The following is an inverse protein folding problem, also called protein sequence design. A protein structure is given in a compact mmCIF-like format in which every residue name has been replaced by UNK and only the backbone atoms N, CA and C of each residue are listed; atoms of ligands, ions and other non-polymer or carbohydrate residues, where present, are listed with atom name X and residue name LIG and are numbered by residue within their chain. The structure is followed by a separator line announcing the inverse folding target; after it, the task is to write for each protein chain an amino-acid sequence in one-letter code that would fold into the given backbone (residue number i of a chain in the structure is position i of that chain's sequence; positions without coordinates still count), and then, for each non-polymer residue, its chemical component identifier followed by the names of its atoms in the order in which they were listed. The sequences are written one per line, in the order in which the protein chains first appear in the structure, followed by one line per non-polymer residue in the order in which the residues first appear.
data_IF_856196103734
#
_entry.id   IF_856196103734
#
_cell.length_a   1.000
_cell.length_b   1.000
_cell.length_c   1.000
_cell.angle_alpha   90.00
_cell.angle_beta   90.00
_cell.angle_gamma   90.00
#
_symmetry.space_group_name_H-M   'P 1'
#
loop_
_entity.id
_entity.type
_entity.pdbx_description
1 polymer ?
#
# COMPACT_ATOMS: atom_id res chain seq x y z
N UNK A 1 -40.14 8.59 -9.62
CA UNK A 1 -38.42 8.79 -9.73
C UNK A 1 -37.43 8.17 -8.81
N UNK A 2 -37.12 7.34 -9.48
CA UNK A 2 -35.89 6.18 -8.87
C UNK A 2 -34.90 7.04 -8.24
N UNK A 3 -34.19 7.39 -7.28
CA UNK A 3 -33.22 7.21 -6.56
C UNK A 3 -32.27 6.61 -6.45
N UNK A 4 -31.36 6.11 -7.50
CA UNK A 4 -30.18 5.16 -7.05
C UNK A 4 -29.55 5.67 -5.97
N UNK A 5 -29.00 4.82 -4.89
CA UNK A 5 -27.72 5.02 -4.53
C UNK A 5 -26.70 5.05 -5.03
N UNK A 6 -25.45 6.27 -5.14
CA UNK A 6 -24.88 5.86 -5.55
C UNK A 6 -23.74 5.57 -4.69
N UNK A 7 -23.43 4.20 -5.07
CA UNK A 7 -22.83 3.74 -4.29
C UNK A 7 -21.30 3.99 -4.65
N UNK A 8 -20.58 4.29 -3.73
CA UNK A 8 -19.09 5.16 -4.08
C UNK A 8 -18.16 4.08 -4.93
N UNK A 9 -17.98 5.15 -6.32
CA UNK A 9 -17.19 3.95 -6.53
C UNK A 9 -16.04 4.79 -6.23
N UNK A 10 -14.92 4.47 -5.43
CA UNK A 10 -13.93 4.81 -5.18
C UNK A 10 -13.15 4.75 -6.27
N UNK A 11 -12.45 5.85 -7.00
CA UNK A 11 -11.81 6.18 -8.46
C UNK A 11 -10.09 6.09 -8.05
N UNK A 12 -9.59 5.34 -8.97
CA UNK A 12 -8.44 5.48 -9.39
C UNK A 12 -7.59 6.82 -8.82
N UNK A 13 -7.87 8.19 -9.12
CA UNK A 13 -8.06 9.56 -8.85
C UNK A 13 -8.02 9.16 -7.09
N UNK A 14 -8.93 9.07 -5.93
CA UNK A 14 -8.53 8.95 -4.94
C UNK A 14 -7.70 8.11 -4.24
N UNK A 15 -6.92 6.89 -4.82
CA UNK A 15 -5.48 5.90 -4.06
C UNK A 15 -4.80 6.84 -4.72
N UNK A 16 -4.66 7.33 -6.18
CA UNK A 16 -3.43 8.08 -6.20
C UNK A 16 -3.24 9.12 -4.96
N UNK A 17 -4.44 9.71 -4.95
CA UNK A 17 -4.38 10.95 -4.02
C UNK A 17 -3.02 10.51 -2.21
N UNK A 18 -4.64 8.81 -1.98
CA UNK A 18 -3.68 8.97 -0.59
C UNK A 18 -2.61 8.16 -0.84
N UNK A 19 -2.28 7.77 -1.58
CA UNK A 19 -0.49 7.07 -2.15
C UNK A 19 0.42 8.11 -2.10
N UNK A 20 -0.05 9.48 -2.21
CA UNK A 20 0.42 10.83 -2.38
C UNK A 20 0.90 11.12 -0.65
N UNK A 21 -0.05 10.97 -0.30
CA UNK A 21 0.06 11.65 1.48
C UNK A 21 0.44 11.05 2.21
N UNK A 22 1.32 9.93 2.13
CA UNK A 22 2.32 9.14 2.81
C UNK A 22 3.78 8.79 1.69
N UNK A 23 4.74 8.67 2.43
CA UNK A 23 6.64 8.96 2.08
C UNK A 23 6.56 7.30 2.17
N UNK A 24 5.63 5.96 3.20
CA UNK A 24 6.21 4.34 3.21
C UNK A 24 5.36 3.88 2.62
N UNK A 25 5.26 2.60 2.73
CA UNK A 25 4.40 2.08 2.54
C UNK A 25 4.84 0.31 2.48
N UNK A 26 3.91 -0.35 3.45
CA UNK A 26 4.21 -2.03 3.62
C UNK A 26 3.46 -2.76 2.66
N UNK A 27 3.67 -3.94 2.39
CA UNK A 27 2.76 -4.86 1.32
C UNK A 27 1.03 -5.01 1.83
N UNK A 28 1.16 -4.25 3.60
CA UNK A 28 -0.18 -4.82 4.03
C UNK A 28 -1.30 -3.74 4.08
N UNK A 29 -0.10 -2.42 4.19
CA UNK A 29 -1.25 -1.35 3.50
C UNK A 29 -1.40 -1.27 2.09
N UNK A 30 -0.43 -1.76 1.41
CA UNK A 30 -0.98 -2.11 -0.16
C UNK A 30 -1.96 -2.73 -0.52
N UNK A 31 -1.86 -4.20 0.54
CA UNK A 31 -3.13 -5.13 0.40
C UNK A 31 -4.83 -4.33 0.92
N UNK A 32 -4.72 -3.71 1.99
CA UNK A 32 -5.76 -3.02 2.07
C UNK A 32 -6.14 -2.16 1.86
N UNK A 33 -5.72 -1.45 0.53
CA UNK A 33 -5.80 -0.03 -0.23
C UNK A 33 -6.01 -0.84 -1.82
N UNK A 34 -5.84 -2.06 -2.41
CA UNK A 34 -5.85 -2.93 -3.27
C UNK A 34 -7.31 -3.23 -2.86
N UNK A 35 -7.55 -4.26 -1.22
CA UNK A 35 -8.75 -4.34 -1.08
C UNK A 35 -10.33 -3.16 -1.70
N UNK A 36 -10.12 -2.10 -0.54
CA UNK A 36 -10.75 -1.18 -0.44
C UNK A 36 -11.01 -0.41 -1.91
N UNK A 37 -9.83 0.17 -2.96
CA UNK A 37 -10.03 0.36 -4.30
C UNK A 37 -11.08 -0.72 -5.28
N UNK A 38 -10.60 -2.12 -5.18
CA UNK A 38 -11.08 -3.12 -6.02
C UNK A 38 -9.84 -2.92 -6.98
N UNK A 39 -8.91 -2.83 -6.83
CA UNK A 39 -7.54 -3.18 -7.65
C UNK A 39 -6.48 -4.16 -7.42
N UNK A 40 -5.83 -4.55 -7.87
CA UNK A 40 -4.50 -5.69 -7.74
C UNK A 40 -3.53 -5.04 -6.86
N UNK A 41 -3.43 -5.53 -5.84
CA UNK A 41 -2.05 -5.23 -5.05
C UNK A 41 -0.61 -4.46 -6.07
N UNK A 42 -0.34 -5.68 -6.30
CA UNK A 42 0.68 -4.87 -7.35
C UNK A 42 0.50 -4.24 -8.40
N UNK A 43 -0.75 -3.25 -8.55
CA UNK A 43 -1.14 -1.91 -9.47
C UNK A 43 -0.89 -1.09 -8.07
N UNK A 44 -1.05 -1.06 -6.63
CA UNK A 44 -1.10 -0.24 -5.33
C UNK A 44 0.47 -0.10 -5.66
N UNK A 45 1.43 -1.47 -5.47
CA UNK A 45 2.76 -1.35 -5.62
C UNK A 45 3.42 -0.21 -6.65
N UNK A 46 3.15 -0.67 -7.86
CA UNK A 46 3.76 0.40 -8.47
C UNK A 46 3.43 1.47 -8.91
N UNK A 47 2.23 2.04 -8.56
CA UNK A 47 1.63 3.76 -8.10
C UNK A 47 2.30 4.21 -6.76
N UNK A 48 2.94 3.29 -6.20
CA UNK A 48 3.57 3.86 -5.06
C UNK A 48 5.14 3.75 -5.46
N UNK A 49 5.45 3.41 -5.88
CA UNK A 49 6.73 3.42 -7.32
C UNK A 49 6.81 4.41 -7.87
N UNK A 50 5.82 4.82 -8.86
CA UNK A 50 5.49 5.63 -9.35
C UNK A 50 5.61 7.07 -8.76
N UNK A 51 4.87 7.55 -7.59
CA UNK A 51 4.64 8.55 -7.07
C UNK A 51 5.91 8.95 -6.04
N UNK A 52 7.44 7.83 -6.41
CA UNK A 52 8.24 8.22 -6.11
C UNK A 52 8.48 7.98 -4.02
N UNK A 53 7.54 7.21 -4.09
CA UNK A 53 7.63 6.98 -2.19
C UNK A 53 8.10 5.00 -2.15
N UNK A 54 8.58 5.05 -0.69
CA UNK A 54 9.15 3.61 -0.57
C UNK A 54 8.40 2.76 0.35
N UNK A 55 8.38 1.61 -1.15
CA UNK A 55 7.78 0.49 -0.53
C UNK A 55 8.83 -0.50 -0.04
N UNK A 56 8.22 -0.79 1.47
CA UNK A 56 9.17 -1.41 2.59
C UNK A 56 8.26 -3.32 2.67
N UNK A 57 8.77 -3.88 1.66
CA UNK A 57 9.10 -5.13 2.26
C UNK A 57 9.53 -5.95 2.96
N UNK A 58 9.47 -5.16 4.29
CA UNK A 58 10.16 -5.98 5.36
C UNK A 58 9.14 -7.28 6.12
N UNK A 59 9.33 -8.41 5.28
CA UNK A 59 9.48 -9.49 6.34
C UNK A 59 10.22 -9.42 6.90
N UNK A 60 9.71 -9.11 8.67
CA UNK A 60 10.31 -8.74 9.91
C UNK A 60 11.51 -10.22 10.05
N UNK A 61 12.96 -10.51 9.09
CA UNK A 61 13.35 -11.63 9.58
C UNK A 61 14.15 -10.85 11.17
N UNK A 62 13.84 -11.78 12.26
CA UNK A 62 14.82 -11.88 12.96
C UNK A 62 16.13 -12.00 12.85
N UNK A 63 17.36 -11.26 12.33
CA UNK A 63 18.24 -11.47 11.67
C UNK A 63 19.40 -10.07 12.51
N UNK A 64 18.69 -9.27 12.96
CA UNK A 64 19.65 -8.25 14.36
C UNK A 64 20.04 -9.11 15.86
N UNK A 65 19.53 -10.11 16.47
CA UNK A 65 19.87 -11.10 17.41
C UNK A 65 21.26 -11.51 17.14
N UNK A 66 21.77 -11.78 15.89
CA UNK A 66 23.03 -12.36 15.87
C UNK A 66 23.93 -11.31 16.42
N UNK A 67 24.32 -11.74 18.24
CA UNK A 67 25.44 -11.37 18.91
C UNK A 67 26.55 -11.44 18.45
N UNK A 68 27.61 -10.25 18.23
CA UNK A 68 29.18 -11.00 17.65
C UNK A 68 29.68 -12.13 18.67
N UNK A 69 29.42 -13.34 18.27
CA UNK A 69 30.20 -14.67 19.04
C UNK A 69 31.50 -14.30 19.20
N UNK A 70 32.18 -13.46 20.63
CA UNK A 70 33.14 -13.34 21.15
C UNK A 70 34.09 -14.22 20.45
N UNK A 71 35.15 -14.17 19.69
CA UNK A 71 36.57 -14.94 19.01
C UNK A 71 37.59 -14.34 19.79
#
# INVERSE_FOLDING_TARGET
MSSQPSGTSLTVDELEERIAAKDSWSFKECLALAAEYGVKTRMVILMVHSHGKTYIDREETPEDDLDPMDK
#
